data_IF_166441258169
#
_entry.id   IF_166441258169
#
_cell.length_a   1.000
_cell.length_b   1.000
_cell.length_c   1.000
_cell.angle_alpha   90.00
_cell.angle_beta   90.00
_cell.angle_gamma   90.00
#
_symmetry.space_group_name_H-M   'P 1'
#
loop_
_entity.id
_entity.type
_entity.pdbx_description
1 polymer ?
#
# COMPACT_ATOMS: atom_id res chain seq x y z
N UNK A 1 95.24 -19.45 16.26
CA UNK A 1 94.68 -20.96 16.06
C UNK A 1 93.03 -20.99 16.43
N UNK A 2 92.23 -21.21 15.22
CA UNK A 2 90.65 -21.59 15.17
C UNK A 2 89.94 -21.33 16.19
N UNK A 3 88.69 -21.65 15.94
CA UNK A 3 87.93 -21.71 14.40
C UNK A 3 86.48 -21.13 14.88
N UNK A 4 85.40 -21.23 13.86
CA UNK A 4 84.36 -21.32 13.56
C UNK A 4 82.95 -20.23 13.78
N UNK A 5 82.08 -20.18 13.44
CA UNK A 5 80.63 -20.38 12.20
C UNK A 5 80.00 -19.04 12.18
N UNK A 6 79.35 -19.18 11.26
CA UNK A 6 78.09 -19.21 10.72
C UNK A 6 77.23 -18.47 11.29
N UNK A 7 76.22 -17.47 10.38
CA UNK A 7 74.83 -17.89 9.91
C UNK A 7 74.08 -17.02 11.47
N UNK A 8 72.92 -16.06 10.96
CA UNK A 8 71.84 -16.15 9.88
C UNK A 8 71.04 -15.28 10.45
N UNK A 9 70.71 -14.08 9.90
CA UNK A 9 69.56 -13.57 9.26
C UNK A 9 68.73 -13.14 11.12
N UNK A 10 67.74 -12.16 10.20
CA UNK A 10 66.27 -11.20 10.97
C UNK A 10 66.77 -10.30 11.81
N UNK A 11 66.54 -8.54 12.13
CA UNK A 11 65.33 -8.32 11.66
C UNK A 11 65.38 -6.78 10.31
N UNK A 12 64.07 -6.90 9.99
CA UNK A 12 63.95 -5.88 9.35
C UNK A 12 62.55 -5.59 10.12
N UNK A 13 62.16 -4.43 10.41
CA UNK A 13 61.15 -3.81 11.07
C UNK A 13 61.64 -2.33 10.53
N UNK A 14 60.34 -1.51 9.81
CA UNK A 14 59.77 -0.61 10.52
C UNK A 14 58.16 -0.61 10.82
N UNK A 15 58.01 0.17 11.51
CA UNK A 15 56.82 0.32 12.08
C UNK A 15 55.61 0.64 10.75
N UNK A 16 54.52 -0.41 10.94
CA UNK A 16 53.16 -0.16 10.61
C UNK A 16 51.92 0.97 11.09
N UNK A 17 52.33 2.13 10.52
CA UNK A 17 50.99 3.12 10.47
C UNK A 17 49.67 2.34 11.24
N UNK A 18 49.21 2.75 12.40
CA UNK A 18 48.15 2.33 12.72
C UNK A 18 47.16 3.02 11.80
N UNK A 19 46.38 2.61 11.13
CA UNK A 19 45.00 2.88 10.74
C UNK A 19 43.80 1.95 11.58
N UNK A 20 43.12 2.88 12.18
CA UNK A 20 41.81 2.33 12.65
C UNK A 20 41.16 1.42 11.78
N UNK A 21 41.67 -0.05 12.28
CA UNK A 21 40.80 -0.67 11.26
C UNK A 21 39.42 -1.16 12.47
N UNK A 22 38.15 -0.40 11.18
CA UNK A 22 36.97 -0.69 11.40
C UNK A 22 36.61 -1.86 11.63
N UNK A 23 36.76 -2.54 13.02
CA UNK A 23 36.41 -4.02 13.26
C UNK A 23 34.83 -4.05 12.84
N UNK A 24 34.52 -4.47 11.84
CA UNK A 24 33.24 -4.98 11.30
C UNK A 24 32.79 -6.30 12.43
N UNK A 25 31.79 -6.19 13.37
CA UNK A 25 31.76 -6.90 14.26
C UNK A 25 30.92 -8.68 13.23
N UNK A 26 31.61 -9.26 13.19
CA UNK A 26 31.36 -10.60 12.83
C UNK A 26 30.31 -11.45 13.95
N UNK A 27 29.27 -10.91 13.28
CA UNK A 27 27.59 -11.83 14.38
C UNK A 27 26.49 -11.20 13.53
N UNK A 28 26.61 -10.31 12.20
CA UNK A 28 24.96 -9.99 11.85
C UNK A 28 24.67 -11.01 11.49
N UNK A 29 23.18 -11.25 12.08
CA UNK A 29 22.20 -11.75 12.06
C UNK A 29 21.97 -11.32 10.39
N UNK A 30 21.72 -12.68 10.40
CA UNK A 30 21.23 -12.37 8.54
C UNK A 30 19.87 -11.31 8.71
N UNK A 31 20.20 -10.47 7.21
CA UNK A 31 18.84 -10.00 7.52
C UNK A 31 17.76 -11.08 6.26
N UNK A 32 16.82 -11.65 6.99
CA UNK A 32 15.74 -12.44 6.22
C UNK A 32 14.96 -11.65 5.28
N UNK A 33 13.47 -11.93 4.77
CA UNK A 33 13.08 -12.04 3.99
C UNK A 33 11.80 -11.70 4.06
N UNK A 34 10.97 -11.38 3.02
CA UNK A 34 9.92 -11.19 2.59
C UNK A 34 8.72 -12.34 2.27
N UNK A 35 7.92 -12.93 2.77
CA UNK A 35 6.73 -14.02 2.54
C UNK A 35 5.95 -13.80 1.99
N UNK A 36 5.09 -13.67 0.91
CA UNK A 36 3.95 -13.45 0.41
C UNK A 36 3.08 -14.34 -0.02
N UNK A 37 1.80 -15.31 0.12
CA UNK A 37 0.79 -15.14 0.05
C UNK A 37 0.04 -15.44 -0.85
N UNK A 38 -0.42 -14.05 -0.98
CA UNK A 38 -1.17 -13.53 -2.39
C UNK A 38 -0.83 -11.75 -2.25
N UNK A 39 -1.12 -11.52 -3.21
CA UNK A 39 -0.56 -9.96 -3.46
C UNK A 39 -1.59 -9.49 -5.20
N UNK A 40 -3.06 -9.49 -4.95
CA UNK A 40 -3.39 -9.02 -6.30
C UNK A 40 -3.20 -7.14 -6.24
N UNK A 41 -1.51 -6.88 -6.48
CA UNK A 41 -1.15 -5.20 -6.93
C UNK A 41 -0.87 -4.64 -6.05
N UNK A 42 0.21 -3.58 -6.28
CA UNK A 42 0.81 -2.42 -5.13
C UNK A 42 2.19 -2.97 -5.30
N UNK A 43 2.70 -2.19 -4.34
CA UNK A 43 4.59 -2.18 -3.81
C UNK A 43 4.86 -2.81 -3.00
N UNK A 44 5.70 -3.56 -2.62
CA UNK A 44 6.11 -3.80 -1.65
C UNK A 44 8.09 -4.18 -1.79
N UNK A 45 8.76 -3.51 -0.62
CA UNK A 45 9.95 -3.30 -0.46
C UNK A 45 10.77 -3.80 0.89
N UNK A 46 12.02 -4.44 1.09
CA UNK A 46 12.44 -4.74 2.34
C UNK A 46 13.81 -4.34 2.33
N UNK A 47 14.31 -4.30 3.42
CA UNK A 47 16.00 -3.27 3.68
C UNK A 47 16.26 -2.25 4.30
N UNK A 48 17.24 -1.95 4.34
CA UNK A 48 17.57 -0.31 5.09
C UNK A 48 17.44 0.56 3.90
N UNK A 49 16.62 1.65 4.35
CA UNK A 49 15.79 2.56 3.05
C UNK A 49 15.18 2.24 2.47
N UNK A 50 14.65 1.09 2.04
CA UNK A 50 13.07 0.29 1.32
C UNK A 50 12.50 1.33 1.18
N UNK A 51 11.93 1.69 -0.26
CA UNK A 51 10.83 2.69 -0.37
C UNK A 51 9.71 1.54 -1.26
N UNK A 52 8.69 1.89 -1.10
CA UNK A 52 7.51 1.29 -2.28
C UNK A 52 6.58 1.94 -2.27
N UNK A 53 6.21 2.26 -3.59
CA UNK A 53 4.65 3.20 -3.79
C UNK A 53 4.12 2.83 -4.77
N UNK A 54 2.88 2.97 -4.57
CA UNK A 54 1.61 2.36 -5.74
C UNK A 54 1.11 3.24 -6.05
N UNK A 55 1.25 3.51 -7.37
CA UNK A 55 0.34 4.67 -8.16
C UNK A 55 -0.61 4.23 -9.05
N UNK A 56 -1.01 2.70 -8.75
CA UNK A 56 -2.10 1.85 -9.81
C UNK A 56 -3.11 2.91 -9.81
N UNK A 57 -3.85 2.83 -11.41
CA UNK A 57 -5.12 2.90 -11.64
C UNK A 57 -5.94 1.66 -11.65
N UNK A 58 -6.76 1.17 -10.75
CA UNK A 58 -7.85 -0.08 -11.15
C UNK A 58 -8.97 -0.06 -11.29
N UNK A 59 -9.84 -0.90 -11.83
CA UNK A 59 -10.97 -0.92 -12.25
C UNK A 59 -11.81 -1.80 -11.82
N UNK A 60 -13.05 -1.76 -10.89
CA UNK A 60 -13.64 -2.48 -10.60
C UNK A 60 -13.79 -2.86 -9.14
N UNK A 61 -14.28 -4.17 -8.84
CA UNK A 61 -13.97 -5.00 -7.70
C UNK A 61 -12.94 -5.16 -6.87
N UNK A 62 -11.83 -4.89 -6.14
CA UNK A 62 -11.15 -6.00 -5.56
C UNK A 62 -10.89 -7.36 -5.53
N UNK A 63 -11.04 -8.28 -6.29
CA UNK A 63 -10.77 -9.83 -6.41
C UNK A 63 -10.48 -10.22 -5.29
N UNK A 64 -11.41 -11.27 -4.83
CA UNK A 64 -11.19 -12.19 -3.46
C UNK A 64 -11.56 -11.48 -2.04
N UNK A 65 -12.63 -10.52 -1.43
CA UNK A 65 -12.76 -10.65 -0.43
C UNK A 65 -13.51 -11.43 0.26
N UNK A 66 -13.89 -12.46 -0.20
CA UNK A 66 -15.17 -13.55 -0.04
C UNK A 66 -13.93 -15.02 0.32
N UNK A 67 -13.01 -14.58 0.34
CA UNK A 67 -12.14 -16.11 -0.06
C UNK A 67 -10.77 -15.97 1.14
N UNK A 68 -10.62 -16.62 2.16
CA UNK A 68 -10.11 -16.76 3.18
C UNK A 68 -8.36 -16.83 2.97
N UNK A 69 -7.53 -16.16 3.25
CA UNK A 69 -6.00 -16.10 2.51
C UNK A 69 -5.41 -17.58 3.45
N UNK A 70 -4.84 -17.58 2.18
CA UNK A 70 -3.74 -18.91 2.68
C UNK A 70 -3.14 -18.73 3.79
N UNK A 71 -2.55 -19.87 4.63
CA UNK A 71 -1.62 -19.66 5.45
C UNK A 71 -0.21 -19.20 5.08
N UNK A 72 0.02 -17.76 5.80
CA UNK A 72 1.55 -17.78 5.40
C UNK A 72 2.32 -18.03 6.68
N UNK A 73 3.73 -18.65 6.18
CA UNK A 73 4.94 -18.57 6.57
C UNK A 73 5.67 -17.62 7.19
N UNK A 74 6.05 -17.65 8.77
CA UNK A 74 6.73 -16.59 9.39
C UNK A 74 7.79 -16.12 8.75
N UNK A 75 7.88 -15.01 8.28
CA UNK A 75 8.99 -14.01 7.91
C UNK A 75 10.06 -14.73 7.99
N UNK A 76 11.45 -14.92 7.30
CA UNK A 76 12.48 -15.14 7.27
C UNK A 76 13.05 -13.43 7.79
N UNK A 77 14.22 -13.47 8.89
CA UNK A 77 14.76 -12.66 9.18
C UNK A 77 15.58 -11.24 8.93
N UNK A 78 14.59 -10.77 7.88
CA UNK A 78 14.97 -9.70 7.68
C UNK A 78 14.03 -8.76 6.24
N UNK A 79 12.62 -9.44 6.23
CA UNK A 79 11.46 -9.07 5.10
C UNK A 79 10.29 -9.13 5.37
N UNK A 80 9.42 -9.05 4.54
CA UNK A 80 7.65 -8.72 4.90
C UNK A 80 7.18 -10.11 4.35
N UNK A 81 6.21 -11.20 4.46
CA UNK A 81 5.53 -11.70 4.21
C UNK A 81 4.12 -11.00 4.32
N UNK A 82 3.31 -11.67 2.83
CA UNK A 82 2.02 -11.48 2.98
C UNK A 82 1.10 -12.16 1.96
N UNK A 83 -0.11 -12.88 2.25
CA UNK A 83 -0.83 -13.81 2.41
C UNK A 83 -1.71 -13.80 1.30
N UNK A 84 -2.24 -12.36 1.27
CA UNK A 84 -3.21 -12.05 0.08
C UNK A 84 -3.05 -10.02 0.06
N UNK A 85 -2.79 -9.40 -0.97
CA UNK A 85 -2.89 -8.03 -1.45
C UNK A 85 -3.36 -7.56 -2.61
N UNK A 86 -4.84 -6.54 -2.36
CA UNK A 86 -5.48 -6.52 -3.65
C UNK A 86 -5.11 -4.78 -4.22
N UNK A 87 -3.94 -4.13 -3.40
CA UNK A 87 -3.01 -2.39 -4.01
C UNK A 87 -2.71 -2.11 -2.52
N UNK A 88 -1.79 -0.84 -2.97
CA UNK A 88 -0.88 -0.51 -1.71
C UNK A 88 0.43 -0.44 -1.64
N UNK A 89 0.84 0.03 -0.57
CA UNK A 89 2.25 -0.03 -0.74
C UNK A 89 2.90 -0.75 0.91
N UNK A 90 3.77 -1.58 0.64
CA UNK A 90 4.54 -2.17 1.80
C UNK A 90 6.11 -1.87 2.10
N UNK A 91 6.44 -1.51 3.16
CA UNK A 91 8.10 -1.30 2.93
C UNK A 91 8.57 -1.90 4.53
N UNK A 92 9.67 -2.60 4.68
CA UNK A 92 10.81 -2.96 5.67
C UNK A 92 11.64 -2.73 5.82
N UNK A 93 12.38 -2.52 7.10
CA UNK A 93 13.98 -2.34 7.16
C UNK A 93 14.11 -0.47 7.71
N UNK A 94 15.30 0.01 8.13
CA UNK A 94 15.19 0.97 8.86
C UNK A 94 15.47 2.14 7.95
N UNK A 95 14.97 3.19 8.04
CA UNK A 95 14.04 4.29 7.40
C UNK A 95 13.63 3.64 5.77
N UNK A 96 12.73 2.56 5.72
CA UNK A 96 11.95 2.53 5.01
C UNK A 96 10.58 3.04 4.82
N UNK A 97 10.07 3.33 4.04
CA UNK A 97 8.57 4.20 3.45
C UNK A 97 8.00 3.47 2.70
N UNK A 98 6.42 3.92 2.54
CA UNK A 98 5.29 3.06 2.11
C UNK A 98 4.37 4.18 1.53
N UNK A 99 4.32 4.35 0.37
CA UNK A 99 3.66 5.79 -0.10
C UNK A 99 2.36 4.70 -1.09
N UNK A 100 0.81 4.92 -0.58
CA UNK A 100 -0.02 4.70 -1.57
C UNK A 100 -0.67 5.84 -2.05
N UNK A 101 -0.60 6.07 -3.48
CA UNK A 101 -1.07 7.13 -4.26
C UNK A 101 -2.21 6.15 -5.50
N UNK A 102 -2.94 5.04 -4.90
CA UNK A 102 -3.69 4.27 -6.32
C UNK A 102 -4.82 4.56 -6.04
N UNK A 103 -5.21 4.59 -7.26
CA UNK A 103 -6.81 5.36 -7.59
C UNK A 103 -7.75 4.06 -7.84
N UNK A 104 -8.61 3.96 -7.35
CA UNK A 104 -9.85 2.87 -7.55
C UNK A 104 -10.77 3.70 -8.27
N UNK A 105 -11.25 2.44 -9.26
CA UNK A 105 -12.90 3.22 -10.24
C UNK A 105 -13.51 2.51 -10.59
N UNK A 106 -14.74 2.77 -10.50
CA UNK A 106 -16.12 1.82 -10.70
C UNK A 106 -16.90 2.33 -11.93
N UNK A 107 -16.80 1.59 -12.71
CA UNK A 107 -17.55 1.57 -13.98
C UNK A 107 -19.03 2.08 -13.99
N UNK A 108 -19.50 3.32 -14.95
CA UNK A 108 -20.92 4.00 -14.49
C UNK A 108 -21.79 3.34 -15.55
N UNK A 109 -22.86 2.65 -14.40
CA UNK A 109 -23.87 1.87 -14.42
C UNK A 109 -24.68 2.80 -15.13
N UNK A 110 -26.08 2.54 -15.45
CA UNK A 110 -27.40 3.52 -15.51
C UNK A 110 -27.78 3.64 -14.29
N UNK A 111 -27.96 2.57 -13.10
CA UNK A 111 -28.35 2.51 -12.36
C UNK A 111 -27.65 3.24 -11.24
N UNK A 112 -26.31 3.24 -11.39
CA UNK A 112 -25.68 4.67 -10.76
C UNK A 112 -25.84 5.94 -10.98
N UNK A 113 -25.66 6.34 -12.39
CA UNK A 113 -26.24 7.36 -13.12
C UNK A 113 -27.83 7.34 -12.09
N UNK A 114 -28.72 7.17 -12.45
CA UNK A 114 -30.07 7.15 -11.42
C UNK A 114 -29.71 7.61 -10.07
N UNK A 115 -28.84 6.55 -9.51
CA UNK A 115 -28.76 6.85 -7.95
C UNK A 115 -28.16 8.38 -7.99
N UNK A 116 -26.93 9.07 -8.66
CA UNK A 116 -26.22 10.41 -8.50
C UNK A 116 -27.82 11.14 -9.21
N UNK A 117 -28.27 11.02 -9.82
CA UNK A 117 -29.23 11.94 -10.46
C UNK A 117 -30.27 12.22 -9.05
N UNK A 118 -30.59 11.54 -8.42
CA UNK A 118 -31.69 11.18 -7.37
C UNK A 118 -30.95 12.45 -5.82
N UNK A 119 -29.55 12.10 -6.04
CA UNK A 119 -28.64 13.02 -5.08
C UNK A 119 -28.58 14.26 -5.30
N UNK A 120 -28.92 14.60 -6.80
CA UNK A 120 -29.06 16.00 -7.04
C UNK A 120 -29.82 16.93 -6.83
N UNK A 121 -30.85 15.94 -6.47
CA UNK A 121 -32.38 16.62 -6.00
C UNK A 121 -31.89 17.23 -4.45
N UNK A 122 -31.16 16.72 -4.06
CA UNK A 122 -30.79 16.86 -2.50
C UNK A 122 -30.05 18.37 -2.59
N UNK A 123 -30.18 18.77 -1.28
CA UNK A 123 -28.94 20.12 -0.85
C UNK A 123 -27.46 20.23 -0.42
N UNK A 124 -26.71 21.34 -0.60
CA UNK A 124 -25.47 21.16 0.03
C UNK A 124 -24.38 20.23 -0.01
N UNK A 125 -23.70 19.55 0.36
CA UNK A 125 -22.44 19.11 -0.09
C UNK A 125 -22.58 17.61 -0.69
N UNK A 126 -23.78 16.87 -0.54
CA UNK A 126 -24.79 15.99 -0.96
C UNK A 126 -24.77 16.20 -2.59
N UNK A 127 -25.17 17.44 -2.88
CA UNK A 127 -25.56 17.95 -4.06
C UNK A 127 -24.33 18.28 -5.01
N UNK A 128 -23.52 18.87 -4.55
CA UNK A 128 -22.15 18.95 -4.94
C UNK A 128 -21.12 17.53 -5.27
N UNK A 129 -21.14 16.92 -4.05
CA UNK A 129 -20.36 15.76 -4.89
C UNK A 129 -21.07 15.02 -5.97
N UNK A 130 -22.88 14.84 -5.73
CA UNK A 130 -23.49 14.21 -6.96
C UNK A 130 -22.93 14.72 -8.09
N UNK A 131 -22.84 16.29 -8.52
CA UNK A 131 -22.53 17.05 -9.43
C UNK A 131 -20.99 16.23 -10.13
N UNK A 132 -20.26 16.61 -9.25
CA UNK A 132 -18.86 16.10 -9.46
C UNK A 132 -18.18 14.65 -10.11
N UNK A 133 -19.38 13.73 -9.51
CA UNK A 133 -19.43 12.53 -9.71
C UNK A 133 -20.08 12.69 -11.54
N UNK A 134 -21.08 12.82 -11.11
CA UNK A 134 -21.50 13.13 -13.23
C UNK A 134 -20.60 13.59 -13.80
N UNK A 135 -20.10 14.57 -13.13
CA UNK A 135 -18.85 15.24 -14.41
C UNK A 135 -17.70 14.48 -14.40
N UNK A 136 -17.07 13.82 -13.76
CA UNK A 136 -16.01 12.28 -13.79
C UNK A 136 -17.03 11.12 -14.54
N UNK A 137 -17.86 10.98 -14.06
CA UNK A 137 -18.71 9.81 -15.40
C UNK A 137 -18.90 10.64 -16.43
N UNK A 138 -18.97 11.25 -17.03
CA UNK A 138 -19.07 12.18 -18.60
C UNK A 138 -17.89 12.05 -19.03
N UNK A 139 -16.54 12.46 -18.27
CA UNK A 139 -15.35 12.75 -18.91
C UNK A 139 -14.90 11.73 -19.06
N UNK A 140 -15.05 10.84 -18.65
CA UNK A 140 -14.11 9.34 -18.27
C UNK A 140 -14.88 7.96 -18.36
N UNK A 141 -16.15 7.94 -18.46
CA UNK A 141 -16.89 6.39 -18.56
C UNK A 141 -16.84 5.97 -16.80
N UNK A 142 -16.34 6.21 -15.93
CA UNK A 142 -16.28 6.10 -14.75
C UNK A 142 -16.26 6.94 -13.64
N UNK A 143 -15.78 6.63 -11.84
CA UNK A 143 -16.04 7.28 -10.92
C UNK A 143 -15.20 6.51 -10.04
N UNK A 144 -14.52 7.56 -9.45
CA UNK A 144 -13.50 6.68 -8.06
C UNK A 144 -14.24 6.35 -7.11
N UNK A 145 -13.95 5.60 -6.15
CA UNK A 145 -14.30 4.97 -5.43
C UNK A 145 -14.62 5.26 -3.81
N UNK A 146 -13.30 6.41 -3.79
CA UNK A 146 -13.01 7.35 -3.02
C UNK A 146 -14.55 8.26 -2.79
N UNK A 147 -14.86 8.51 -4.14
CA UNK A 147 -16.17 9.71 -4.54
C UNK A 147 -17.37 8.82 -3.98
N UNK A 148 -17.41 8.15 -4.53
CA UNK A 148 -18.54 7.19 -4.28
C UNK A 148 -18.53 6.53 -2.36
N UNK A 149 -17.51 6.60 -1.81
CA UNK A 149 -17.74 6.38 -0.59
C UNK A 149 -17.67 7.70 0.11
N UNK A 150 -17.48 8.90 -0.31
CA UNK A 150 -17.99 10.00 0.46
C UNK A 150 -19.32 10.72 0.11
N UNK A 151 -19.82 10.27 -1.46
CA UNK A 151 -21.29 10.50 -1.01
C UNK A 151 -21.91 9.59 -0.25
N UNK A 152 -21.59 8.36 -0.42
CA UNK A 152 -22.43 7.56 1.21
C UNK A 152 -22.12 8.04 2.54
N UNK A 153 -21.39 8.31 2.97
CA UNK A 153 -20.87 9.24 4.26
C UNK A 153 -21.49 10.94 4.49
N UNK A 154 -21.99 11.22 3.19
CA UNK A 154 -22.47 12.55 3.34
C UNK A 154 -24.26 12.36 3.40
N UNK A 155 -24.55 11.30 2.66
CA UNK A 155 -26.13 10.86 2.19
C UNK A 155 -26.45 10.08 4.19
N UNK A 156 -25.35 9.64 4.21
CA UNK A 156 -25.78 8.69 5.61
C UNK A 156 -26.30 10.03 6.74
N UNK A 157 -25.41 10.59 6.58
CA UNK A 157 -25.55 11.91 7.91
C UNK A 157 -26.83 12.70 7.67
N UNK A 158 -27.27 12.82 6.37
CA UNK A 158 -28.32 13.20 5.94
C UNK A 158 -29.51 12.83 6.13
N UNK A 159 -29.64 11.14 6.19
CA UNK A 159 -30.77 10.40 6.50
C UNK A 159 -30.84 10.13 8.03
N UNK A 160 -29.72 9.99 8.84
CA UNK A 160 -29.48 10.29 10.37
C UNK A 160 -30.72 11.15 10.61
N UNK A 161 -30.86 12.36 10.39
CA UNK A 161 -31.48 13.75 10.46
C UNK A 161 -33.07 13.26 10.10
N UNK A 162 -33.55 12.49 9.54
CA UNK A 162 -34.93 12.96 8.66
C UNK A 162 -35.12 10.99 8.60
N UNK A 163 -36.13 10.46 9.63
CA UNK A 163 -36.05 9.68 9.73
C UNK A 163 -37.29 8.15 9.15
N UNK A 164 -36.97 8.87 7.64
CA UNK A 164 -37.56 7.87 6.85
C UNK A 164 -37.17 7.28 5.15
N UNK A 165 -37.38 6.84 4.19
CA UNK A 165 -36.85 6.29 3.36
C UNK A 165 -36.30 7.47 2.22
N UNK A 166 -35.53 8.15 1.91
CA UNK A 166 -35.69 9.06 1.35
C UNK A 166 -35.24 8.82 0.45
N UNK A 167 -34.95 9.87 -1.02
CA UNK A 167 -34.11 9.17 -2.48
C UNK A 167 -32.86 8.95 -2.06
N UNK A 168 -32.09 9.84 -0.90
CA UNK A 168 -30.97 9.67 -0.92
C UNK A 168 -30.71 8.35 0.02
N UNK A 169 -31.62 8.12 0.88
CA UNK A 169 -31.90 6.40 1.01
C UNK A 169 -31.21 5.55 0.32
N UNK A 170 -32.38 5.38 -0.61
CA UNK A 170 -32.13 4.55 -1.68
C UNK A 170 -31.14 4.65 -2.66
N UNK A 171 -30.41 6.21 -3.12
CA UNK A 171 -29.37 6.22 -3.76
C UNK A 171 -28.27 5.35 -2.90
N UNK A 172 -28.03 5.14 -1.44
CA UNK A 172 -27.47 5.43 -0.96
C UNK A 172 -27.23 3.62 -1.01
N UNK A 173 -28.29 3.16 -0.76
CA UNK A 173 -28.49 1.37 -0.91
C UNK A 173 -27.67 1.25 -2.40
N UNK A 174 -28.24 1.42 -3.46
CA UNK A 174 -27.31 1.28 -4.71
C UNK A 174 -26.28 1.41 -4.90
N UNK A 175 -25.03 2.72 -4.41
CA UNK A 175 -24.34 3.21 -4.21
C UNK A 175 -23.18 1.87 -3.45
N UNK A 176 -23.64 1.83 -2.48
CA UNK A 176 -23.51 0.91 -1.11
C UNK A 176 -23.10 -0.77 -1.59
N UNK A 177 -24.33 -1.31 -2.18
CA UNK A 177 -23.97 -2.86 -3.14
C UNK A 177 -23.17 -2.54 -4.41
N UNK A 178 -22.69 -1.55 -4.61
CA UNK A 178 -21.59 -1.24 -5.67
C UNK A 178 -19.81 -1.05 -5.28
N UNK A 179 -20.36 -0.89 -3.64
CA UNK A 179 -18.66 -0.31 -2.91
C UNK A 179 -18.40 -2.18 -2.92
N UNK A 180 -19.43 -3.03 -1.72
CA UNK A 180 -19.32 -4.04 -1.61
C UNK A 180 -18.83 -5.00 -2.80
#
# INVERSE_FOLDING_TARGET
MGARGEAERADREPDTDEEPTRTDPAGAVPPGGIVIGEFGGGAAAAGPRAEAEDVSRRIGRPRGADEAPPPVVAPVPGGIAIGRMTGGAAASGPDARATDRSEQFIEATPQLVDALRLLRGESGELRAEAAEAEREIQATGRVTRSRLRRLVGLAGRAAGSVGGQTAAGVATEVITGMLT
#
